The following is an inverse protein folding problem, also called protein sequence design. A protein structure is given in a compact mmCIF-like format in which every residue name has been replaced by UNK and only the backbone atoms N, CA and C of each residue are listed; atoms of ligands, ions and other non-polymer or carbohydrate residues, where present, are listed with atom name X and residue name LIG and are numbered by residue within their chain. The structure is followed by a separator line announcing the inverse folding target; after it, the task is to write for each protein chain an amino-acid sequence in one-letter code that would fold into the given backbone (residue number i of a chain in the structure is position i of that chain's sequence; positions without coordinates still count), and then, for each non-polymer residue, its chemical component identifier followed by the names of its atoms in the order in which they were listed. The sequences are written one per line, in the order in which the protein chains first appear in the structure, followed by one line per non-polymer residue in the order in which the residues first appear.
data_IF_227396630252
#
_entry.id   IF_227396630252
#
_cell.length_a   1.000
_cell.length_b   1.000
_cell.length_c   1.000
_cell.angle_alpha   90.00
_cell.angle_beta   90.00
_cell.angle_gamma   90.00
#
_symmetry.space_group_name_H-M   'P 1'
#
loop_
_entity.id
_entity.type
_entity.pdbx_description
1 polymer ?
#
# COMPACT_ATOMS: atom_id res chain seq x y z
N UNK A 1 -17.07 11.94 -1.54
CA UNK A 1 -15.69 11.24 -1.69
C UNK A 1 -15.59 10.12 -2.49
N UNK A 2 -15.02 10.10 -3.65
CA UNK A 2 -14.41 8.46 -4.51
C UNK A 2 -13.44 8.32 -3.85
N UNK A 3 -13.65 6.73 -3.31
CA UNK A 3 -12.79 6.20 -2.49
C UNK A 3 -11.48 5.73 -3.79
N UNK A 4 -10.22 5.26 -3.49
CA UNK A 4 -9.52 4.46 -4.40
C UNK A 4 -9.95 2.81 -4.32
N UNK A 5 -9.87 2.17 -5.09
CA UNK A 5 -10.26 0.69 -4.81
C UNK A 5 -8.22 0.40 -5.00
N UNK A 6 -7.70 -0.49 -4.08
CA UNK A 6 -6.51 -0.66 -4.67
C UNK A 6 -6.15 -2.02 -4.12
N UNK A 7 -5.55 -2.95 -4.93
CA UNK A 7 -5.10 -4.24 -4.67
C UNK A 7 -4.18 -4.21 -3.88
N UNK A 8 -3.89 -4.61 -2.77
CA UNK A 8 -3.06 -4.76 -1.63
C UNK A 8 -2.53 -6.26 -1.75
N UNK A 9 -1.35 -6.50 -1.87
CA UNK A 9 -0.18 -7.57 -2.03
C UNK A 9 0.25 -8.02 -0.94
N UNK A 10 0.24 -8.81 -0.18
CA UNK A 10 0.92 -9.34 0.98
C UNK A 10 1.56 -9.99 1.28
N UNK A 11 2.67 -10.73 0.78
CA UNK A 11 3.29 -12.10 0.46
C UNK A 11 2.70 -12.89 -0.62
N UNK A 12 2.33 -13.48 -0.93
CA UNK A 12 1.52 -14.74 -1.52
C UNK A 12 0.10 -14.15 -1.40
N UNK A 13 -0.52 -12.81 -0.82
CA UNK A 13 -2.25 -12.65 -0.76
C UNK A 13 -2.18 -11.25 -1.19
N UNK A 14 -3.96 -11.41 -1.80
CA UNK A 14 -3.67 -10.36 -2.63
C UNK A 14 -4.95 -10.41 -1.93
N UNK A 15 -5.56 -8.57 -1.35
CA UNK A 15 -6.33 -8.04 -0.76
C UNK A 15 -7.04 -6.82 -1.47
N UNK A 16 -8.40 -6.86 -2.19
CA UNK A 16 -8.86 -5.27 -2.75
C UNK A 16 -9.49 -4.57 -1.73
N UNK A 17 -9.06 -3.11 -1.27
CA UNK A 17 -9.17 -2.67 -0.36
C UNK A 17 -9.33 -1.30 -0.57
N UNK A 18 -10.33 -0.39 -0.10
CA UNK A 18 -10.49 0.79 -0.32
C UNK A 18 -9.57 1.88 0.43
N UNK A 19 -9.12 2.60 -0.03
CA UNK A 19 -8.79 4.04 0.64
C UNK A 19 -9.15 5.11 -0.13
N UNK A 20 -9.23 6.50 1.06
CA UNK A 20 -9.55 7.34 0.46
C UNK A 20 -8.23 8.50 -0.22
N UNK A 21 -8.43 9.18 -1.09
CA UNK A 21 -7.05 9.59 -2.03
C UNK A 21 -6.05 10.36 -0.66
N UNK A 22 -7.28 10.88 -0.24
CA UNK A 22 -6.03 11.83 0.43
C UNK A 22 -5.67 11.01 1.96
N UNK A 23 -5.55 9.95 2.24
CA UNK A 23 -5.05 9.04 2.84
C UNK A 23 -3.70 8.95 3.13
N UNK A 24 -3.14 9.01 4.29
CA UNK A 24 -1.33 9.20 3.88
C UNK A 24 -0.91 7.81 4.40
N UNK A 25 0.06 8.00 3.22
CA UNK A 25 1.06 6.38 3.30
C UNK A 25 0.66 5.50 4.70
N UNK A 26 0.92 6.40 6.16
CA UNK A 26 1.50 5.84 7.47
C UNK A 26 -0.01 5.15 7.47
N UNK A 27 -0.90 5.98 7.69
CA UNK A 27 -2.54 5.81 7.42
C UNK A 27 -2.63 4.55 7.13
N UNK A 28 -2.54 4.42 5.62
CA UNK A 28 -2.72 3.35 4.63
C UNK A 28 -2.00 1.73 5.15
N UNK A 29 -0.24 2.23 5.75
CA UNK A 29 -0.11 0.95 6.46
C UNK A 29 -0.71 0.59 7.89
N UNK A 30 -1.24 1.38 8.01
CA UNK A 30 -1.92 1.26 9.52
C UNK A 30 -3.26 0.48 9.24
N UNK A 31 -4.60 0.98 8.38
CA UNK A 31 -5.30 0.34 8.17
C UNK A 31 -4.91 -1.20 7.34
N UNK A 32 -4.13 -1.15 6.83
CA UNK A 32 -3.87 -2.64 6.27
C UNK A 32 -3.25 -3.53 7.31
N UNK A 33 -2.66 -3.12 8.23
CA UNK A 33 -2.38 -4.18 9.89
C UNK A 33 -3.69 -4.23 10.12
N UNK A 34 -4.29 -3.69 10.91
CA UNK A 34 -5.80 -3.96 11.49
C UNK A 34 -6.62 -4.57 10.55
N UNK A 35 -6.74 -4.89 9.14
CA UNK A 35 -7.25 -5.53 8.33
C UNK A 35 -7.42 -7.08 7.65
N UNK A 36 -5.71 -6.67 7.46
CA UNK A 36 -5.17 -8.03 7.54
C UNK A 36 -3.97 -8.85 8.19
N UNK A 37 -4.10 -10.03 8.86
CA UNK A 37 -3.89 -10.27 9.78
C UNK A 37 -1.92 -10.71 9.15
N UNK A 38 -2.26 -10.97 8.57
CA UNK A 38 -0.54 -11.39 7.34
C UNK A 38 0.18 -10.28 7.37
N UNK A 39 -0.21 -8.64 7.50
CA UNK A 39 0.64 -7.74 7.46
C UNK A 39 0.84 -7.36 9.02
N UNK A 40 0.75 -7.74 9.71
CA UNK A 40 0.90 -7.84 11.83
C UNK A 40 2.39 -8.88 11.48
N UNK A 41 2.63 -8.99 10.33
CA UNK A 41 4.07 -10.17 10.88
C UNK A 41 5.38 -9.08 11.65
N UNK A 42 6.05 -8.99 12.08
CA UNK A 42 7.06 -7.78 12.63
C UNK A 42 7.05 -6.45 13.25
N UNK A 43 8.11 -5.64 12.93
CA UNK A 43 7.90 -4.31 13.13
C UNK A 43 7.21 -3.45 12.18
N UNK A 44 6.26 -2.68 12.81
CA UNK A 44 5.75 -1.81 11.45
C UNK A 44 6.53 -0.52 10.66
N UNK A 45 7.62 -0.36 11.33
CA UNK A 45 8.72 1.07 10.42
C UNK A 45 10.16 -0.46 9.87
N UNK A 46 9.40 -1.55 10.10
CA UNK A 46 10.28 -2.40 8.92
C UNK A 46 9.51 -2.50 7.83
N UNK A 47 8.16 -2.36 7.34
CA UNK A 47 7.66 -2.20 6.28
C UNK A 47 7.44 -1.14 5.74
N UNK A 48 7.02 -1.15 4.26
CA UNK A 48 6.20 0.16 3.62
C UNK A 48 5.34 -0.59 2.57
N UNK A 49 4.45 0.26 2.16
CA UNK A 49 4.04 0.31 0.66
C UNK A 49 5.22 0.21 -0.86
N UNK A 50 4.68 0.03 -1.60
CA UNK A 50 5.71 -0.38 -2.93
C UNK A 50 4.97 -0.40 -3.68
N UNK A 51 4.42 0.70 -5.03
CA UNK A 51 3.61 0.56 -5.71
C UNK A 51 4.49 -0.34 -6.71
N UNK A 52 4.15 -1.09 -7.46
CA UNK A 52 4.54 -2.24 -8.33
C UNK A 52 4.11 -1.91 -9.71
N UNK A 53 4.84 -1.87 -10.76
CA UNK A 53 4.16 -1.93 -11.77
C UNK A 53 4.84 -2.84 -12.96
N UNK A 54 4.04 -2.78 -13.87
CA UNK A 54 4.36 -4.24 -14.97
C UNK A 54 6.29 -4.15 -15.51
N UNK A 55 6.82 -3.25 -14.97
CA UNK A 55 8.23 -3.19 -15.79
C UNK A 55 8.84 -3.10 -14.33
N UNK A 56 9.26 -4.07 -13.33
CA UNK A 56 9.85 -4.16 -11.88
C UNK A 56 10.92 -3.53 -11.49
N UNK A 57 11.62 -3.02 -12.42
CA UNK A 57 12.88 -1.66 -12.60
C UNK A 57 11.86 0.13 -12.27
N UNK A 58 10.61 -0.05 -12.36
CA UNK A 58 9.75 1.29 -12.25
C UNK A 58 8.96 1.22 -10.82
N UNK A 59 9.03 0.52 -10.20
CA UNK A 59 8.30 -0.24 -9.03
C UNK A 59 9.24 0.55 -7.55
N UNK A 60 8.35 1.83 -7.24
CA UNK A 60 8.63 3.09 -6.17
C UNK A 60 8.19 2.59 -4.78
N UNK A 61 8.67 2.91 -3.70
CA UNK A 61 8.39 2.95 -2.61
C UNK A 61 7.68 4.50 -1.98
N UNK A 62 6.96 3.78 -1.91
CA UNK A 62 5.60 5.35 -1.26
C UNK A 62 5.96 6.07 0.12
N UNK A 63 6.46 6.94 0.49
CA UNK A 63 6.79 7.54 1.60
C UNK A 63 5.75 7.80 2.55
N UNK A 64 6.35 7.58 3.52
CA UNK A 64 5.02 7.56 4.96
C UNK A 64 4.28 9.09 4.68
N UNK A 65 5.14 10.22 4.70
CA UNK A 65 4.47 11.61 5.18
C UNK A 65 3.96 12.41 3.28
N UNK A 66 3.47 11.54 2.29
CA UNK A 66 2.35 11.70 1.00
C UNK A 66 1.33 10.96 1.22
N UNK A 67 0.91 11.71 0.26
CA UNK A 67 -0.94 11.35 -0.02
C UNK A 67 -0.52 10.23 -0.95
N UNK A 68 -1.74 9.13 -0.73
CA UNK A 68 -2.09 8.24 -2.14
C UNK A 68 -2.09 9.01 -3.21
N UNK A 69 -2.93 9.86 -3.12
CA UNK A 69 -3.53 10.81 -4.82
C UNK A 69 -1.88 11.32 -5.43
N UNK A 70 -0.77 11.58 -4.50
CA UNK A 70 0.41 11.98 -5.07
C UNK A 70 0.95 11.03 -6.04
N UNK A 71 0.66 9.73 -5.84
CA UNK A 71 1.18 8.79 -6.64
C UNK A 71 0.39 8.49 -7.71
N UNK A 72 -0.56 8.84 -8.58
CA UNK A 72 -1.68 9.30 -9.54
C UNK A 72 -2.62 7.61 -9.29
N UNK A 73 -2.37 7.70 -8.25
CA UNK A 73 -2.92 5.97 -8.46
C UNK A 73 -4.14 5.89 -8.58
N UNK A 74 -4.65 4.96 -9.05
CA UNK A 74 -6.02 4.30 -9.88
C UNK A 74 -6.58 3.44 -9.53
N UNK A 75 -8.37 3.09 -9.51
CA UNK A 75 -8.70 2.14 -9.03
C UNK A 75 -8.13 0.64 -9.93
N UNK A 76 -8.14 -0.07 -8.95
CA UNK A 76 -7.32 -1.21 -9.46
C UNK A 76 -5.64 -1.68 -9.69
N UNK A 77 -5.02 -0.71 -9.15
CA UNK A 77 -3.83 -0.66 -8.87
C UNK A 77 -3.24 -1.43 -7.92
N UNK A 78 -1.96 -1.88 -8.11
CA UNK A 78 -1.48 -2.94 -7.39
C UNK A 78 -0.70 -2.23 -6.54
N UNK A 79 -0.40 -2.31 -4.80
CA UNK A 79 0.58 -2.11 -4.39
C UNK A 79 0.93 -2.99 -3.39
N UNK A 80 2.12 -3.42 -3.16
CA UNK A 80 2.64 -4.52 -2.10
C UNK A 80 2.85 -3.89 -1.05
N UNK A 81 2.32 -4.56 0.22
CA UNK A 81 3.23 -4.30 1.57
C UNK A 81 4.36 -5.13 2.05
N UNK A 82 5.18 -4.70 1.73
CA UNK A 82 6.34 -5.64 2.17
C UNK A 82 7.47 -5.09 2.96
N UNK A 83 8.55 -5.74 3.42
CA UNK A 83 9.58 -5.45 4.24
C UNK A 83 10.44 -4.86 3.33
N UNK A 84 10.88 -3.41 3.86
CA UNK A 84 11.99 -2.83 3.61
C UNK A 84 13.33 -3.01 4.22
N UNK A 85 14.02 -3.19 3.36
CA UNK A 85 15.66 -4.06 3.51
C UNK A 85 16.26 -3.26 3.79
#
# INVERSE_FOLDING_TARGET
MVALSLKISIGNVVKTMQFEPSTMIYDACRIIRERVPEAQIGQPNDFGLFLSDEDPKKGIWLEAGKALDYYMLRNGDTLEYRKKQ
#
